data_IF_838494159298
#
_entry.id   IF_838494159298
#
_cell.length_a   1.000
_cell.length_b   1.000
_cell.length_c   1.000
_cell.angle_alpha   90.00
_cell.angle_beta   90.00
_cell.angle_gamma   90.00
#
_symmetry.space_group_name_H-M   'P 1'
#
loop_
_entity.id
_entity.type
_entity.pdbx_description
1 polymer ?
#
# COMPACT_ATOMS: atom_id res chain seq x y z
N UNK A 1 19.96 -14.95 -20.17
CA UNK A 1 20.02 -14.20 -18.26
C UNK A 1 18.70 -15.41 -17.74
N UNK A 2 19.69 -16.37 -17.16
CA UNK A 2 18.29 -17.21 -16.21
C UNK A 2 17.90 -16.68 -15.29
N UNK A 3 16.61 -17.10 -14.83
CA UNK A 3 15.74 -16.55 -13.60
C UNK A 3 16.19 -17.13 -12.44
N UNK A 4 16.53 -16.60 -11.38
CA UNK A 4 16.73 -17.36 -10.14
C UNK A 4 15.72 -18.32 -9.89
N UNK A 5 15.94 -19.50 -9.21
CA UNK A 5 14.57 -20.30 -8.67
C UNK A 5 13.96 -19.74 -7.74
N UNK A 6 12.79 -20.41 -7.93
CA UNK A 6 12.00 -19.59 -6.70
C UNK A 6 11.98 -19.56 -5.13
N UNK A 7 11.83 -18.82 -4.69
CA UNK A 7 11.69 -19.15 -3.27
C UNK A 7 11.24 -20.28 -2.09
N UNK A 8 11.25 -20.67 -1.30
CA UNK A 8 10.21 -21.08 -0.76
C UNK A 8 8.53 -20.71 -0.53
N UNK A 9 7.20 -21.29 -1.15
CA UNK A 9 6.23 -20.53 -0.71
C UNK A 9 6.14 -19.87 0.52
N UNK A 10 5.35 -18.78 0.32
CA UNK A 10 4.72 -17.71 1.11
C UNK A 10 3.92 -18.48 2.10
N UNK A 11 3.98 -18.09 3.27
CA UNK A 11 3.54 -18.77 4.57
C UNK A 11 1.56 -18.20 3.83
N UNK A 12 0.76 -19.59 3.80
CA UNK A 12 -0.74 -19.45 3.25
C UNK A 12 -1.55 -18.38 4.66
N UNK A 13 -1.34 -18.02 5.66
CA UNK A 13 -2.38 -17.36 6.85
C UNK A 13 -1.31 -15.58 6.58
N UNK A 14 0.14 -16.13 6.20
CA UNK A 14 0.83 -14.34 6.44
C UNK A 14 -0.25 -13.95 5.55
N UNK A 15 0.02 -14.88 3.77
CA UNK A 15 -0.54 -13.99 2.81
C UNK A 15 -2.16 -13.78 2.66
N UNK A 16 -2.85 -14.75 3.74
CA UNK A 16 -4.51 -14.22 3.91
C UNK A 16 -4.32 -12.68 4.78
N UNK A 17 -3.72 -12.63 5.70
CA UNK A 17 -4.06 -11.42 6.66
C UNK A 17 -3.00 -10.23 5.58
N UNK A 18 -2.15 -10.33 5.00
CA UNK A 18 -2.01 -9.22 4.20
C UNK A 18 -2.63 -8.96 2.72
N UNK A 19 -3.26 -9.80 2.41
CA UNK A 19 -4.69 -9.71 1.17
C UNK A 19 -5.59 -8.83 2.14
N UNK A 20 -6.12 -9.18 3.30
CA UNK A 20 -7.27 -8.57 4.24
C UNK A 20 -7.03 -6.93 4.17
N UNK A 21 -5.85 -6.63 4.87
CA UNK A 21 -5.37 -5.36 5.27
C UNK A 21 -5.19 -4.74 3.55
N UNK A 22 -4.64 -5.03 2.73
CA UNK A 22 -4.38 -4.39 2.13
C UNK A 22 -5.43 -4.48 0.56
N UNK A 23 -6.99 -4.70 0.97
CA UNK A 23 -8.11 -4.73 0.83
C UNK A 23 -8.75 -3.22 1.37
N UNK A 24 -8.44 -3.44 2.79
CA UNK A 24 -9.03 -2.01 2.88
C UNK A 24 -8.14 -0.73 2.50
N UNK A 25 -6.71 -1.19 3.31
CA UNK A 25 -5.86 -0.42 2.24
C UNK A 25 -6.16 0.26 1.22
N UNK A 26 -7.28 -0.26 0.23
CA UNK A 26 -7.41 -0.18 -1.56
C UNK A 26 -8.55 0.77 -1.62
N UNK A 27 -9.56 -0.09 -0.62
CA UNK A 27 -10.76 0.87 -0.34
C UNK A 27 -10.46 2.51 -0.28
N UNK A 28 -9.54 2.44 1.09
CA UNK A 28 -9.37 3.99 1.59
C UNK A 28 -8.71 4.51 0.49
N UNK A 29 -7.68 4.04 -0.53
CA UNK A 29 -7.06 5.20 -1.65
C UNK A 29 -8.17 5.41 -2.84
N UNK A 30 -9.24 4.33 -3.21
CA UNK A 30 -9.97 4.61 -3.96
C UNK A 30 -11.18 5.73 -3.49
N UNK A 31 -11.30 6.23 -2.50
CA UNK A 31 -11.74 7.39 -2.36
C UNK A 31 -11.40 8.56 -2.81
N UNK A 32 -9.88 8.73 -3.01
CA UNK A 32 -8.94 9.85 -3.76
C UNK A 32 -9.44 9.51 -5.07
N UNK A 33 -9.57 8.29 -5.85
CA UNK A 33 -9.59 8.70 -7.03
C UNK A 33 -10.25 9.54 -8.11
N UNK A 34 -9.98 10.07 -8.75
CA UNK A 34 -10.69 11.30 -9.71
C UNK A 34 -10.68 12.63 -8.33
N UNK A 35 -10.50 12.71 -7.64
CA UNK A 35 -10.74 13.62 -6.53
C UNK A 35 -10.16 14.95 -6.39
N UNK A 36 -10.63 16.00 -6.93
CA UNK A 36 -10.26 17.16 -7.08
C UNK A 36 -9.50 17.65 -5.90
N UNK A 37 -10.20 17.25 -4.85
CA UNK A 37 -9.56 17.68 -3.54
C UNK A 37 -7.97 17.07 -2.79
N UNK A 38 -7.52 16.21 -3.88
CA UNK A 38 -6.84 15.30 -3.09
C UNK A 38 -5.43 15.72 -3.09
N UNK A 39 -4.99 15.96 -1.92
CA UNK A 39 -3.65 16.86 -1.51
C UNK A 39 -2.17 16.26 -2.29
N UNK A 40 -1.46 17.00 -2.31
CA UNK A 40 -0.15 16.11 -2.69
C UNK A 40 0.77 17.14 -2.52
N UNK A 41 1.43 16.42 -0.78
CA UNK A 41 2.60 16.96 -0.43
C UNK A 41 4.19 16.66 -1.19
N UNK A 42 4.96 17.62 -1.42
CA UNK A 42 6.48 17.15 -1.09
C UNK A 42 7.20 17.03 -0.14
N UNK A 43 7.74 15.71 0.20
CA UNK A 43 8.70 15.24 0.73
C UNK A 43 10.23 16.03 0.57
N UNK A 44 11.17 16.44 2.21
CA UNK A 44 12.01 17.07 2.13
C UNK A 44 13.00 16.69 1.09
N UNK A 45 12.68 15.13 0.50
CA UNK A 45 13.70 15.11 -0.90
C UNK A 45 13.31 15.05 -2.06
N UNK A 46 12.65 15.85 -2.04
CA UNK A 46 11.52 16.33 -3.44
C UNK A 46 10.43 15.30 -3.73
N UNK A 47 10.48 13.84 -3.28
CA UNK A 47 9.57 13.32 -3.82
C UNK A 47 7.93 13.68 -3.33
N UNK A 48 6.80 13.24 -4.12
CA UNK A 48 5.38 13.77 -3.89
C UNK A 48 5.53 12.37 -3.16
N UNK A 49 4.27 12.87 -2.09
CA UNK A 49 3.20 12.17 -1.47
C UNK A 49 2.02 12.40 -1.46
N UNK A 50 0.60 11.96 -1.54
CA UNK A 50 -0.74 12.05 -1.27
C UNK A 50 -1.30 11.71 0.12
N UNK A 51 -2.16 11.70 0.46
CA UNK A 51 -3.15 11.30 1.76
C UNK A 51 -3.89 10.20 1.33
N UNK A 52 -3.58 9.78 0.38
CA UNK A 52 -4.22 8.48 0.37
C UNK A 52 -3.11 7.24 0.23
N UNK A 53 -1.64 7.88 0.20
CA UNK A 53 -0.35 7.19 0.47
C UNK A 53 -0.62 7.13 1.97
N UNK A 54 -0.06 8.31 2.57
CA UNK A 54 -0.33 8.09 3.86
C UNK A 54 -1.56 7.19 4.96
N UNK A 55 -2.69 7.40 4.41
CA UNK A 55 -3.58 6.63 4.87
C UNK A 55 -3.55 5.42 4.97
N UNK A 56 -3.16 5.01 3.38
CA UNK A 56 -2.90 3.31 3.32
C UNK A 56 -1.84 2.75 3.94
N UNK A 57 -0.65 3.46 4.27
CA UNK A 57 0.43 3.34 5.28
C UNK A 57 0.28 3.15 6.66
N UNK A 58 -0.63 4.06 6.76
CA UNK A 58 -1.36 4.24 8.55
C UNK A 58 -1.94 2.70 8.44
N UNK A 59 -3.00 2.36 7.39
CA UNK A 59 -3.83 1.54 7.89
C UNK A 59 -2.88 0.15 7.75
N UNK A 60 -2.07 -0.03 6.79
CA UNK A 60 -1.05 -1.37 7.20
C UNK A 60 -0.17 -1.38 8.23
N UNK A 61 0.35 -0.18 8.92
CA UNK A 61 0.64 0.20 10.57
C UNK A 61 0.19 -0.36 11.40
N UNK A 62 -1.35 -0.58 11.28
CA UNK A 62 -2.03 -0.62 12.65
C UNK A 62 -2.51 -2.08 12.55
N UNK A 63 -2.56 -2.95 11.42
CA UNK A 63 -3.00 -4.41 11.13
C UNK A 63 -1.56 -5.22 11.29
N UNK A 64 -0.65 -4.97 10.97
CA UNK A 64 1.11 -5.68 10.98
C UNK A 64 1.15 -5.88 12.60
#
# INVERSE_FOLDING_TARGET
MTLPPPGPPADQTMLANAVDILRVAGAFTMQWFDNPALDITTKSDGTPVTEADRGAEQIVRDRL
#
